data_IF_250777204128
#
_entry.id   IF_250777204128
#
_cell.length_a   1.000
_cell.length_b   1.000
_cell.length_c   1.000
_cell.angle_alpha   90.00
_cell.angle_beta   90.00
_cell.angle_gamma   90.00
#
_symmetry.space_group_name_H-M   'P 1'
#
loop_
_entity.id
_entity.type
_entity.pdbx_description
1 polymer ?
#
# COMPACT_ATOMS: atom_id res chain seq x y z
N UNK A 1 -89.50 -19.65 67.44
CA UNK A 1 -90.00 -21.01 66.02
C UNK A 1 -89.39 -19.87 64.68
N UNK A 2 -89.04 -20.46 64.14
CA UNK A 2 -88.85 -20.28 62.77
C UNK A 2 -88.16 -18.88 61.78
N UNK A 3 -87.04 -18.94 61.79
CA UNK A 3 -86.24 -19.43 60.27
C UNK A 3 -86.53 -18.97 58.96
N UNK A 4 -85.39 -18.11 58.24
CA UNK A 4 -84.73 -18.51 57.06
C UNK A 4 -85.54 -17.59 55.70
N UNK A 5 -84.98 -16.65 55.68
CA UNK A 5 -84.44 -16.12 54.10
C UNK A 5 -84.68 -14.80 53.92
N UNK A 6 -83.40 -14.20 53.38
CA UNK A 6 -83.08 -13.45 52.14
C UNK A 6 -82.00 -12.75 51.93
N UNK A 7 -81.54 -12.48 50.77
CA UNK A 7 -80.14 -12.34 50.32
C UNK A 7 -79.75 -10.74 50.53
N UNK A 8 -78.48 -10.21 50.68
CA UNK A 8 -78.13 -9.18 50.85
C UNK A 8 -77.01 -8.95 49.33
N UNK A 9 -77.36 -7.44 48.83
CA UNK A 9 -76.44 -7.54 47.48
C UNK A 9 -75.47 -6.81 47.83
N UNK A 10 -74.55 -6.60 46.48
CA UNK A 10 -73.01 -5.94 46.33
C UNK A 10 -73.40 -4.23 46.81
N UNK A 11 -72.40 -3.95 47.49
CA UNK A 11 -71.74 -2.59 47.37
C UNK A 11 -70.50 -2.29 47.02
N UNK A 12 -70.57 -1.82 45.62
CA UNK A 12 -69.56 -1.17 45.14
C UNK A 12 -68.53 -0.48 45.50
N UNK A 13 -67.33 -0.97 45.62
CA UNK A 13 -66.37 -0.10 45.88
C UNK A 13 -65.00 0.73 44.76
N UNK A 14 -64.79 1.79 45.20
CA UNK A 14 -64.58 2.73 44.36
C UNK A 14 -62.81 2.39 44.48
N UNK A 15 -62.26 2.14 43.62
CA UNK A 15 -60.74 2.05 43.41
C UNK A 15 -60.36 3.35 42.51
N UNK A 16 -59.31 4.15 42.94
CA UNK A 16 -58.63 5.39 42.42
C UNK A 16 -57.58 4.36 41.35
N UNK A 17 -57.57 4.53 40.61
CA UNK A 17 -56.71 4.34 39.58
C UNK A 17 -55.79 5.71 39.06
N UNK A 18 -54.06 4.93 39.66
CA UNK A 18 -53.24 6.03 38.93
C UNK A 18 -52.63 5.90 38.08
N UNK A 19 -52.74 6.12 36.66
CA UNK A 19 -51.92 5.90 35.08
C UNK A 19 -50.90 5.81 35.65
N UNK A 20 -50.57 4.95 35.58
CA UNK A 20 -48.89 3.87 35.06
C UNK A 20 -48.40 4.77 33.67
N UNK A 21 -47.88 5.87 33.80
CA UNK A 21 -47.69 5.85 31.94
C UNK A 21 -45.68 5.61 32.16
N UNK A 22 -46.20 4.41 31.19
CA UNK A 22 -44.80 3.33 30.98
C UNK A 22 -43.67 4.40 30.22
N UNK A 23 -42.31 4.99 30.75
CA UNK A 23 -41.91 5.71 29.90
C UNK A 23 -40.78 4.96 28.97
N UNK A 24 -41.36 4.25 28.38
CA UNK A 24 -40.20 3.83 27.01
C UNK A 24 -39.26 3.92 26.95
N UNK A 25 -38.13 4.02 27.47
CA UNK A 25 -36.97 4.59 27.28
C UNK A 25 -36.28 3.75 25.93
N UNK A 26 -36.76 4.00 24.80
CA UNK A 26 -35.83 3.43 23.44
C UNK A 26 -34.10 3.94 24.11
N UNK A 27 -33.50 3.12 24.10
CA UNK A 27 -32.16 2.40 23.70
C UNK A 27 -31.55 2.49 22.36
N UNK A 28 -31.73 4.16 21.66
CA UNK A 28 -30.90 4.10 20.52
C UNK A 28 -29.86 3.42 20.52
N UNK A 29 -29.49 2.34 20.58
CA UNK A 29 -28.17 1.62 19.92
C UNK A 29 -27.84 2.26 18.82
N UNK A 30 -27.27 3.33 18.74
CA UNK A 30 -25.91 3.86 18.01
C UNK A 30 -25.44 2.87 17.47
N UNK A 31 -25.57 2.51 16.42
CA UNK A 31 -24.57 1.07 15.52
C UNK A 31 -23.61 2.24 15.03
N UNK A 32 -22.55 2.18 15.82
CA UNK A 32 -21.72 2.89 15.17
C UNK A 32 -21.69 2.19 13.76
N UNK A 33 -21.52 2.69 12.64
CA UNK A 33 -20.74 2.35 11.39
C UNK A 33 -19.56 2.38 11.32
N UNK A 34 -19.03 1.18 11.64
CA UNK A 34 -17.58 0.87 11.33
C UNK A 34 -17.29 1.43 9.80
N UNK A 35 -16.90 2.77 9.78
CA UNK A 35 -16.57 3.09 8.17
C UNK A 35 -14.79 3.22 8.64
N UNK A 36 -14.28 2.13 7.42
CA UNK A 36 -13.26 2.04 6.98
C UNK A 36 -12.29 3.78 6.80
N UNK A 37 -11.36 3.79 7.51
CA UNK A 37 -10.44 4.93 7.18
C UNK A 37 -9.95 4.33 5.34
N UNK A 38 -9.67 6.19 4.64
CA UNK A 38 -9.50 5.92 2.72
C UNK A 38 -8.06 5.80 3.02
N UNK A 39 -8.05 4.59 2.10
CA UNK A 39 -6.42 4.33 1.82
C UNK A 39 -6.26 4.24 -0.01
N UNK A 40 -6.85 5.44 -0.41
CA UNK A 40 -7.12 5.41 -1.70
C UNK A 40 -5.89 5.01 -2.96
N UNK A 41 -4.62 5.07 -2.40
CA UNK A 41 -3.93 4.35 -3.24
C UNK A 41 -2.69 3.64 -2.35
N UNK A 42 -1.65 3.72 -3.10
CA UNK A 42 0.27 2.70 -2.42
C UNK A 42 0.49 3.75 -1.32
N UNK A 43 0.91 2.90 0.20
CA UNK A 43 0.92 3.95 0.83
C UNK A 43 0.66 5.08 1.32
N UNK A 44 -1.27 5.25 0.83
CA UNK A 44 -2.38 5.75 1.72
C UNK A 44 -2.55 6.92 0.50
N UNK A 45 -1.32 7.69 0.73
CA UNK A 45 -0.90 8.95 -0.10
C UNK A 45 -0.13 9.40 -1.20
N UNK A 46 0.27 10.46 -1.91
CA UNK A 46 1.05 10.76 -2.76
C UNK A 46 2.55 11.05 -1.85
N UNK A 47 2.43 11.25 -0.55
CA UNK A 47 3.48 11.13 -0.50
C UNK A 47 4.23 9.47 0.14
N UNK A 48 3.34 8.63 -0.11
CA UNK A 48 3.68 7.16 0.47
C UNK A 48 3.69 7.27 2.23
N UNK A 49 2.84 7.62 3.03
CA UNK A 49 2.98 8.25 4.50
C UNK A 49 3.08 6.36 5.30
N UNK A 50 1.70 5.63 4.89
CA UNK A 50 1.80 4.61 5.37
C UNK A 50 0.95 4.64 6.30
N UNK A 51 0.35 5.93 7.12
CA UNK A 51 -0.11 5.69 8.74
C UNK A 51 -1.40 6.17 8.43
N UNK A 52 -2.52 5.56 9.55
CA UNK A 52 -3.60 5.88 9.76
C UNK A 52 -3.32 6.22 11.36
N UNK A 53 -4.26 7.31 11.72
CA UNK A 53 -4.53 7.60 12.62
C UNK A 53 -5.85 6.65 13.51
N UNK A 54 -5.87 5.85 13.77
CA UNK A 54 -7.27 4.59 14.30
C UNK A 54 -6.68 3.85 15.21
N UNK A 55 -7.74 3.49 15.91
CA UNK A 55 -7.44 2.37 17.25
C UNK A 55 -8.16 1.08 16.06
N UNK A 56 -7.14 -0.02 16.33
CA UNK A 56 -7.77 -1.00 15.58
C UNK A 56 -7.78 -2.11 16.76
N UNK A 57 -8.84 -2.49 16.88
CA UNK A 57 -8.97 -3.36 17.84
C UNK A 57 -9.12 -4.83 17.80
N UNK A 58 -8.09 -5.74 18.13
CA UNK A 58 -8.04 -7.18 17.69
C UNK A 58 -8.02 -7.54 16.73
N UNK A 59 -8.37 -9.11 16.32
CA UNK A 59 -8.13 -9.98 15.06
C UNK A 59 -9.45 -10.54 15.25
N UNK A 60 -10.00 -10.39 13.89
CA UNK A 60 -10.77 -11.69 13.64
C UNK A 60 -11.11 -11.15 11.97
N UNK A 61 -11.22 -12.28 10.82
CA UNK A 61 -11.65 -12.17 9.67
C UNK A 61 -13.34 -12.12 9.55
N UNK A 62 -13.83 -10.65 9.18
CA UNK A 62 -14.36 -10.44 9.03
C UNK A 62 -15.60 -11.05 7.68
N UNK A 63 -14.78 -11.29 6.31
CA UNK A 63 -14.83 -11.64 5.26
C UNK A 63 -13.62 -12.20 4.51
N UNK A 64 -13.53 -12.85 3.28
CA UNK A 64 -12.36 -13.35 2.49
C UNK A 64 -13.06 -13.15 1.26
N UNK A 65 -12.62 -13.37 0.32
CA UNK A 65 -12.72 -13.48 -1.36
C UNK A 65 -11.84 -14.32 -1.88
N UNK A 66 -11.97 -15.10 -2.91
CA UNK A 66 -10.99 -15.21 -4.14
C UNK A 66 -11.27 -14.78 -5.13
N UNK A 67 -9.96 -13.92 -5.75
CA UNK A 67 -9.69 -12.80 -6.64
C UNK A 67 -9.46 -13.81 -8.09
N UNK A 68 -9.03 -14.59 -7.73
CA UNK A 68 -8.64 -15.51 -9.00
C UNK A 68 -8.33 -16.63 -8.43
N UNK A 69 -8.42 -18.08 -9.71
CA UNK A 69 -8.33 -19.62 -9.59
C UNK A 69 -7.52 -19.53 -10.66
N UNK A 70 -6.55 -20.36 -10.71
CA UNK A 70 -5.69 -21.07 -11.47
C UNK A 70 -4.96 -22.44 -10.80
N UNK A 71 -4.91 -23.01 -11.91
CA UNK A 71 -4.13 -24.48 -11.75
C UNK A 71 -3.51 -24.55 -10.19
N UNK A 72 -2.59 -23.81 -9.51
CA UNK A 72 -1.59 -23.67 -8.54
C UNK A 72 -2.04 -23.19 -7.62
N UNK A 73 -3.72 -22.91 -7.39
CA UNK A 73 -4.68 -21.80 -6.10
C UNK A 73 -3.55 -20.74 -5.93
N UNK A 74 -2.68 -20.31 -5.97
CA UNK A 74 -1.58 -19.37 -5.93
C UNK A 74 -1.11 -18.06 -6.04
N UNK A 75 -1.96 -18.04 -7.10
CA UNK A 75 -1.79 -16.27 -8.07
C UNK A 75 -2.95 -15.52 -7.81
N UNK A 76 -2.92 -14.64 -7.50
CA UNK A 76 -4.08 -14.34 -7.22
C UNK A 76 -3.37 -12.51 -7.10
N UNK A 77 -3.16 -11.77 -6.30
CA UNK A 77 -2.78 -10.39 -5.81
C UNK A 77 -1.29 -10.19 -5.34
N UNK A 78 -0.32 -9.17 -6.26
CA UNK A 78 1.00 -8.72 -5.95
C UNK A 78 1.11 -7.65 -5.50
N UNK A 79 -0.16 -6.90 -5.65
CA UNK A 79 0.14 -5.61 -5.15
C UNK A 79 -1.01 -5.06 -3.96
N UNK A 80 -1.19 -3.84 -3.38
CA UNK A 80 -1.80 -3.67 -2.20
C UNK A 80 -2.88 -3.26 -2.53
N UNK A 81 -4.03 -4.01 -2.07
CA UNK A 81 -5.75 -3.46 -2.06
C UNK A 81 -5.98 -2.03 -1.62
N UNK A 82 -6.68 -0.99 -2.02
CA UNK A 82 -7.09 0.26 -1.69
C UNK A 82 -8.31 0.07 -1.41
N UNK A 83 -8.47 1.26 -0.31
CA UNK A 83 -9.51 1.43 0.13
C UNK A 83 -9.97 2.74 -0.09
N UNK A 84 -11.38 2.70 -1.23
CA UNK A 84 -12.09 3.56 -1.47
C UNK A 84 -12.75 4.79 -0.82
N UNK A 85 -13.15 5.76 -0.14
CA UNK A 85 -14.70 6.02 0.26
C UNK A 85 -15.52 6.53 -0.54
N UNK A 86 -16.79 6.99 0.02
CA UNK A 86 -17.36 7.38 -0.85
C UNK A 86 -17.85 7.30 -1.99
N UNK A 87 -17.58 6.04 -2.73
CA UNK A 87 -17.95 5.71 -4.18
C UNK A 87 -19.09 5.82 -4.41
N UNK A 88 -19.69 6.48 -5.48
CA UNK A 88 -21.04 7.30 -6.11
C UNK A 88 -21.83 5.90 -5.75
N UNK A 89 -23.36 5.69 -5.10
CA UNK A 89 -23.96 5.05 -4.65
C UNK A 89 -23.26 3.39 -4.47
N UNK A 90 -22.09 3.24 -4.00
CA UNK A 90 -21.73 2.03 -3.47
C UNK A 90 -20.87 2.12 -2.05
N UNK A 91 -21.15 3.62 -1.13
CA UNK A 91 -20.12 3.69 -0.40
C UNK A 91 -18.76 3.70 -0.27
N UNK A 92 -18.34 2.44 1.15
CA UNK A 92 -17.09 2.34 0.82
C UNK A 92 -16.52 1.06 0.58
N UNK A 93 -15.91 1.03 -0.04
CA UNK A 93 -15.59 -0.14 -0.86
C UNK A 93 -13.74 -0.57 -1.15
N UNK A 94 -13.30 -1.86 -1.11
CA UNK A 94 -12.24 -2.18 -1.09
C UNK A 94 -11.84 -2.56 -2.77
N UNK A 95 -11.40 -1.88 -3.89
CA UNK A 95 -10.45 -2.31 -5.15
C UNK A 95 -8.98 -3.00 -5.05
N UNK A 96 -8.92 -4.01 -5.66
CA UNK A 96 -8.19 -4.94 -6.46
C UNK A 96 -7.78 -5.25 -7.33
N UNK A 97 -6.66 -5.26 -8.10
CA UNK A 97 -6.17 -5.48 -9.15
C UNK A 97 -5.23 -6.90 -9.07
N UNK A 98 -5.58 -8.04 -10.04
CA UNK A 98 -5.39 -9.39 -9.80
C UNK A 98 -3.87 -9.48 -10.57
N UNK A 99 -3.21 -10.43 -10.18
CA UNK A 99 -2.18 -10.69 -11.21
C UNK A 99 -2.38 -10.80 -13.11
N UNK A 100 -3.49 -10.89 -13.42
CA UNK A 100 -4.09 -10.95 -14.78
C UNK A 100 -4.26 -9.80 -15.27
N UNK A 101 -4.42 -8.81 -14.80
CA UNK A 101 -4.95 -7.47 -14.84
C UNK A 101 -6.46 -7.17 -14.93
N UNK A 102 -7.26 -7.98 -14.15
CA UNK A 102 -8.80 -7.60 -13.38
C UNK A 102 -8.45 -7.10 -12.54
N UNK A 103 -9.56 -5.86 -12.51
CA UNK A 103 -9.47 -5.21 -11.28
C UNK A 103 -11.02 -5.45 -10.78
N UNK A 104 -11.36 -5.80 -9.73
CA UNK A 104 -12.46 -5.85 -8.57
C UNK A 104 -12.90 -5.02 -7.83
N UNK A 105 -14.46 -4.76 -7.39
CA UNK A 105 -14.45 -3.93 -6.40
C UNK A 105 -15.70 -4.95 -5.56
N UNK A 106 -14.98 -4.37 -3.75
CA UNK A 106 -16.01 -5.30 -3.15
C UNK A 106 -16.67 -4.66 -1.93
N UNK A 107 -17.55 -4.65 -1.04
CA UNK A 107 -18.12 -3.56 0.18
C UNK A 107 -17.66 -4.15 0.99
N UNK A 108 -16.49 -2.79 1.58
CA UNK A 108 -15.65 -2.97 2.59
C UNK A 108 -16.34 -3.55 4.11
N UNK A 109 -17.56 -3.86 4.30
CA UNK A 109 -18.27 -4.46 5.30
C UNK A 109 -18.84 -5.78 5.01
N UNK A 110 -19.20 -6.39 4.01
CA UNK A 110 -20.04 -7.25 3.29
C UNK A 110 -19.39 -8.56 2.74
N UNK A 111 -18.52 -8.02 1.94
CA UNK A 111 -17.20 -8.26 0.93
C UNK A 111 -17.80 -8.87 -0.36
N UNK A 112 -18.92 -8.14 -0.61
CA UNK A 112 -19.88 -8.34 -1.75
C UNK A 112 -19.17 -7.90 -3.07
N UNK A 113 -19.23 -8.28 -4.30
CA UNK A 113 -19.08 -7.47 -5.47
C UNK A 113 -19.70 -6.49 -5.64
N UNK A 114 -19.12 -5.49 -5.84
CA UNK A 114 -20.33 -3.92 -6.12
C UNK A 114 -20.26 -3.92 -7.84
N UNK A 115 -19.65 -4.86 -8.64
CA UNK A 115 -19.99 -4.99 -10.11
C UNK A 115 -20.69 -6.14 -10.28
N UNK A 116 -21.40 -5.86 -12.02
CA UNK A 116 -21.20 -6.94 -12.43
C UNK A 116 -21.16 -6.82 -13.42
N UNK A 117 -20.39 -7.02 -14.75
CA UNK A 117 -19.78 -8.77 -14.79
C UNK A 117 -18.83 -7.99 -13.42
N UNK A 118 -18.49 -9.35 -12.27
CA UNK A 118 -17.88 -8.75 -11.17
C UNK A 118 -16.47 -8.36 -11.51
N UNK A 119 -15.82 -8.15 -12.22
CA UNK A 119 -14.30 -7.33 -12.44
C UNK A 119 -14.57 -6.92 -14.11
N UNK A 120 -13.19 -5.72 -13.90
CA UNK A 120 -12.93 -5.09 -15.17
C UNK A 120 -11.57 -5.72 -15.45
N UNK A 121 -11.70 -6.05 -16.87
CA UNK A 121 -10.58 -6.15 -17.45
C UNK A 121 -9.68 -5.29 -18.36
N UNK A 122 -8.26 -4.41 -17.26
CA UNK A 122 -7.77 -3.36 -17.86
C UNK A 122 -6.76 -3.87 -18.85
N UNK A 123 -6.08 -5.05 -19.06
CA UNK A 123 -5.07 -5.81 -19.89
C UNK A 123 -6.30 -5.72 -21.27
N UNK A 124 -5.20 -5.86 -22.29
CA UNK A 124 -5.43 -6.08 -23.73
C UNK A 124 -5.65 -7.47 -24.24
N UNK A 125 -5.41 -8.39 -22.94
CA UNK A 125 -5.17 -9.66 -22.66
C UNK A 125 -5.00 -10.41 -21.40
N UNK A 126 -5.40 -11.66 -21.11
CA UNK A 126 -4.80 -12.15 -19.74
C UNK A 126 -3.09 -11.81 -19.40
N UNK A 127 -2.48 -11.11 -18.06
CA UNK A 127 -1.48 -10.70 -18.21
C UNK A 127 -1.14 -11.97 -17.19
N UNK A 128 0.22 -11.91 -16.32
CA UNK A 128 0.92 -13.01 -16.02
C UNK A 128 1.44 -12.67 -14.56
N UNK A 129 1.64 -11.33 -14.33
CA UNK A 129 2.13 -10.41 -13.05
C UNK A 129 1.83 -9.15 -13.28
N UNK A 130 1.06 -8.82 -12.52
CA UNK A 130 0.97 -7.58 -12.60
C UNK A 130 1.27 -6.90 -11.10
N UNK A 131 1.91 -5.41 -11.27
CA UNK A 131 2.78 -5.21 -10.03
C UNK A 131 2.23 -3.39 -9.94
N UNK A 132 1.58 -2.94 -10.53
CA UNK A 132 1.04 -1.60 -10.21
C UNK A 132 -0.34 -1.13 -9.30
N UNK A 133 0.45 -1.28 -8.00
CA UNK A 133 -1.11 -0.56 -6.89
C UNK A 133 -2.02 0.50 -7.48
N UNK A 134 -3.07 0.24 -7.87
CA UNK A 134 -3.89 1.57 -8.07
C UNK A 134 -4.23 2.21 -7.66
N UNK A 135 -4.61 3.74 -7.84
CA UNK A 135 -4.77 4.96 -7.04
C UNK A 135 -6.70 4.97 -7.62
N UNK A 136 -7.19 5.90 -6.49
CA UNK A 136 -8.29 6.27 -6.51
C UNK A 136 -8.61 7.98 -6.55
N UNK A 137 -9.64 8.63 -6.76
CA UNK A 137 -9.86 10.00 -6.57
C UNK A 137 -11.53 10.11 -7.27
N UNK A 138 -12.04 10.76 -6.54
CA UNK A 138 -13.42 11.48 -6.98
C UNK A 138 -13.98 10.65 -8.09
N UNK A 139 -14.39 9.16 -7.29
CA UNK A 139 -15.13 8.35 -8.26
C UNK A 139 -14.40 7.44 -9.82
N UNK A 140 -12.88 7.97 -9.52
CA UNK A 140 -12.48 7.11 -10.90
C UNK A 140 -11.42 6.25 -10.36
N UNK A 141 -11.36 5.25 -10.76
CA UNK A 141 -9.87 4.42 -10.05
C UNK A 141 -9.04 4.39 -11.69
N UNK A 142 -8.01 4.54 -11.40
CA UNK A 142 -6.82 4.48 -12.13
C UNK A 142 -6.02 3.32 -11.95
N UNK A 143 -5.66 2.40 -13.02
CA UNK A 143 -4.90 1.10 -12.60
C UNK A 143 -4.03 1.01 -13.82
N UNK A 144 -2.64 1.03 -13.70
CA UNK A 144 -1.76 0.81 -14.37
C UNK A 144 -1.89 -1.26 -14.72
N UNK A 145 -1.75 -1.31 -15.97
CA UNK A 145 -1.34 -2.86 -15.99
C UNK A 145 -0.42 -3.40 -17.09
N UNK A 146 0.60 -3.84 -16.92
CA UNK A 146 1.61 -4.29 -18.05
C UNK A 146 0.49 -5.35 -18.78
N UNK A 147 0.99 -5.25 -20.14
CA UNK A 147 0.87 -7.06 -20.87
C UNK A 147 2.09 -7.75 -20.54
N UNK A 148 2.35 -8.74 -19.47
CA UNK A 148 2.83 -9.04 -18.57
C UNK A 148 3.75 -10.24 -19.09
N UNK A 149 5.12 -10.26 -19.30
CA UNK A 149 6.18 -11.55 -19.26
C UNK A 149 6.49 -11.36 -20.59
N UNK A 150 5.56 -11.40 -21.51
CA UNK A 150 5.45 -12.10 -22.84
C UNK A 150 5.62 -11.25 -23.85
N UNK A 151 5.96 -9.94 -23.78
CA UNK A 151 6.92 -8.88 -25.13
C UNK A 151 6.12 -8.64 -25.96
N UNK A 152 4.51 -9.04 -25.86
CA UNK A 152 4.02 -8.42 -26.83
C UNK A 152 2.76 -7.64 -26.92
N UNK A 153 3.26 -6.09 -27.16
CA UNK A 153 2.25 -5.10 -26.91
C UNK A 153 2.90 -3.85 -26.36
N UNK A 154 1.63 -3.17 -25.82
CA UNK A 154 2.14 -1.85 -24.90
C UNK A 154 1.66 -2.08 -23.58
N UNK A 155 1.81 -1.43 -22.62
CA UNK A 155 1.09 -1.30 -21.15
C UNK A 155 -0.17 -0.30 -21.28
N UNK A 156 -0.98 -0.07 -20.10
CA UNK A 156 -1.81 0.26 -20.06
C UNK A 156 -2.21 0.94 -18.61
N UNK A 157 -2.37 2.26 -18.86
CA UNK A 157 -3.26 3.08 -17.98
C UNK A 157 -4.59 3.68 -17.99
N UNK A 158 -5.07 2.95 -17.21
CA UNK A 158 -6.82 2.86 -17.64
C UNK A 158 -7.69 3.57 -16.71
N UNK A 159 -8.30 4.55 -16.98
CA UNK A 159 -9.58 5.32 -15.68
C UNK A 159 -10.93 4.58 -15.85
N UNK A 160 -11.28 4.45 -14.88
CA UNK A 160 -12.56 3.38 -14.70
C UNK A 160 -13.60 4.22 -13.31
N UNK A 161 -14.82 4.25 -13.74
CA UNK A 161 -15.97 4.68 -12.90
C UNK A 161 -16.44 3.58 -11.87
N UNK A 162 -15.34 3.83 -10.85
CA UNK A 162 -15.62 3.39 -9.63
C UNK A 162 -16.78 2.50 -9.04
N UNK A 163 -18.01 3.22 -9.58
CA UNK A 163 -19.51 3.05 -9.12
C UNK A 163 -19.47 1.63 -9.51
N UNK A 164 -19.65 1.23 -10.84
CA UNK A 164 -20.02 0.65 -11.95
C UNK A 164 -19.09 -0.48 -12.55
N UNK A 165 -17.56 -0.30 -12.70
CA UNK A 165 -16.61 -0.84 -13.62
C UNK A 165 -16.16 -0.58 -14.78
N UNK A 166 -16.70 0.31 -15.14
CA UNK A 166 -17.39 0.58 -16.77
C UNK A 166 -15.56 1.31 -17.10
N UNK A 167 -14.79 1.37 -17.88
CA UNK A 167 -13.77 1.97 -18.79
C UNK A 167 -14.32 3.48 -18.99
N UNK A 168 -13.50 4.11 -18.58
CA UNK A 168 -13.80 5.94 -19.08
C UNK A 168 -13.00 6.09 -20.44
N UNK A 169 -11.36 5.49 -20.12
CA UNK A 169 -10.91 5.69 -21.31
C UNK A 169 -9.48 4.82 -20.76
N UNK A 170 -8.43 5.40 -21.65
CA UNK A 170 -7.33 4.69 -21.58
C UNK A 170 -5.79 4.92 -22.28
N UNK A 171 -4.45 5.01 -21.71
CA UNK A 171 -3.67 5.31 -22.89
C UNK A 171 -3.00 4.41 -22.93
N UNK A 172 -2.08 3.97 -24.18
CA UNK A 172 -1.16 3.05 -24.27
C UNK A 172 0.29 3.33 -24.24
N UNK A 173 1.12 2.69 -23.46
CA UNK A 173 2.56 3.94 -23.04
C UNK A 173 3.07 2.10 -22.62
N UNK A 174 4.51 2.25 -22.52
CA UNK A 174 5.48 1.19 -22.20
C UNK A 174 5.57 0.18 -23.90
N UNK A 175 6.05 0.45 -24.78
CA UNK A 175 5.55 -0.48 -25.58
C UNK A 175 7.48 -1.54 -25.86
N UNK A 176 7.28 -2.49 -26.28
CA UNK A 176 8.34 -3.33 -26.51
C UNK A 176 8.63 -4.30 -25.86
N UNK A 177 7.90 -4.66 -24.62
CA UNK A 177 8.05 -5.37 -23.12
C UNK A 177 8.36 -4.80 -22.56
N UNK A 178 8.30 -3.64 -21.84
CA UNK A 178 8.43 -2.70 -20.75
C UNK A 178 6.84 -3.29 -20.30
N UNK A 179 7.20 -2.72 -18.43
CA UNK A 179 6.19 -3.22 -17.93
C UNK A 179 5.86 -1.77 -16.90
N UNK A 180 4.84 -1.40 -16.79
CA UNK A 180 4.39 -0.98 -15.72
C UNK A 180 4.44 -1.29 -14.26
N UNK A 181 5.33 -1.28 -13.59
CA UNK A 181 5.87 -1.86 -12.47
C UNK A 181 5.82 -1.08 -11.02
N UNK A 182 5.63 0.49 -11.25
CA UNK A 182 5.73 1.21 -10.15
C UNK A 182 4.03 1.56 -9.80
N UNK A 183 3.81 1.60 -8.00
CA UNK A 183 2.39 2.24 -8.04
C UNK A 183 1.96 3.90 -8.86
N UNK A 184 0.79 3.10 -8.97
CA UNK A 184 0.02 4.48 -9.57
C UNK A 184 -0.27 5.53 -8.52
N UNK A 185 0.54 6.86 -9.09
CA UNK A 185 0.16 7.93 -7.89
C UNK A 185 -0.74 8.78 -8.77
N UNK A 186 -1.81 9.15 -8.15
CA UNK A 186 -2.59 10.67 -8.16
C UNK A 186 -2.46 11.32 -7.31
N UNK A 187 -2.27 12.96 -7.74
CA UNK A 187 -2.17 13.83 -7.23
C UNK A 187 -2.22 14.95 -7.92
N UNK A 188 -2.98 16.08 -7.55
CA UNK A 188 -3.50 17.59 -7.63
C UNK A 188 -4.19 17.36 -9.25
N UNK A 189 -4.71 16.42 -9.83
CA UNK A 189 -5.29 16.21 -11.26
C UNK A 189 -4.35 15.29 -12.25
N UNK A 190 -3.07 14.69 -11.58
CA UNK A 190 -2.06 13.80 -12.41
C UNK A 190 -2.03 12.66 -11.45
N UNK A 191 -1.68 11.87 -13.00
CA UNK A 191 -1.40 10.49 -12.59
C UNK A 191 -0.26 10.03 -13.41
N UNK A 192 0.81 9.30 -12.28
CA UNK A 192 2.23 8.97 -12.31
C UNK A 192 2.43 7.96 -12.30
N UNK A 193 3.17 6.99 -14.08
CA UNK A 193 3.73 6.18 -13.53
C UNK A 193 4.82 5.58 -14.13
N UNK A 194 5.24 4.72 -13.47
CA UNK A 194 7.18 4.18 -14.17
C UNK A 194 7.14 3.09 -15.01
N UNK A 195 7.93 2.79 -15.97
CA UNK A 195 8.26 2.00 -17.18
C UNK A 195 9.17 1.28 -16.49
N UNK A 196 9.43 -0.38 -16.61
CA UNK A 196 10.48 -1.25 -16.21
C UNK A 196 10.85 -1.99 -17.69
N UNK A 197 11.67 -2.31 -18.25
CA UNK A 197 12.21 -3.65 -19.04
C UNK A 197 13.47 -4.57 -18.48
N UNK A 198 13.40 -5.43 -18.18
CA UNK A 198 14.30 -6.05 -17.74
C UNK A 198 13.73 -8.18 -17.65
N UNK A 199 14.80 -8.59 -16.84
CA UNK A 199 14.99 -9.93 -16.48
C UNK A 199 14.79 -9.98 -14.42
N UNK A 200 14.97 -11.12 -14.17
CA UNK A 200 15.13 -11.61 -12.83
C UNK A 200 16.63 -11.21 -12.18
N UNK A 201 17.26 -10.82 -13.43
CA UNK A 201 18.63 -10.54 -12.70
C UNK A 201 19.52 -9.12 -13.75
N UNK A 202 18.64 -8.49 -14.17
CA UNK A 202 19.51 -7.14 -15.05
C UNK A 202 18.33 -6.68 -15.47
N UNK A 203 18.12 -5.51 -15.84
CA UNK A 203 17.54 -4.23 -16.65
C UNK A 203 18.28 -4.82 -17.86
N UNK A 204 17.15 -4.23 -19.16
CA UNK A 204 17.65 -4.35 -20.47
C UNK A 204 16.91 -2.94 -21.11
N UNK A 205 16.04 -2.10 -20.89
CA UNK A 205 15.38 -1.15 -21.71
C UNK A 205 15.94 -0.08 -20.93
N UNK A 206 15.13 1.25 -21.38
CA UNK A 206 15.40 2.58 -20.63
C UNK A 206 14.19 3.02 -20.34
N UNK A 207 14.05 3.18 -19.06
CA UNK A 207 12.59 3.17 -18.22
C UNK A 207 12.24 4.51 -18.57
N UNK A 208 10.95 4.67 -18.66
CA UNK A 208 10.14 5.89 -19.22
C UNK A 208 9.06 6.02 -17.51
N UNK A 209 9.08 7.33 -16.75
CA UNK A 209 8.20 7.92 -16.31
C UNK A 209 7.32 8.64 -16.84
N UNK A 210 5.68 8.41 -16.63
CA UNK A 210 4.36 9.16 -17.32
C UNK A 210 3.90 10.03 -16.14
N UNK A 211 3.38 11.27 -17.12
CA UNK A 211 2.79 11.85 -16.28
C UNK A 211 1.05 12.38 -17.33
N UNK A 212 -0.05 11.69 -16.63
CA UNK A 212 -1.08 11.74 -17.57
C UNK A 212 -2.55 12.48 -17.34
N UNK A 213 -2.71 13.01 -17.57
CA UNK A 213 -4.29 14.18 -17.27
C UNK A 213 -5.43 13.24 -16.55
N UNK A 214 -5.42 13.15 -15.42
CA UNK A 214 -6.49 12.60 -14.19
C UNK A 214 -8.10 12.40 -14.66
N UNK A 215 -8.14 13.69 -15.71
CA UNK A 215 -9.64 14.11 -16.26
C UNK A 215 -9.46 13.14 -17.76
N UNK A 216 -8.70 12.93 -18.41
CA UNK A 216 -8.29 12.13 -19.74
C UNK A 216 -7.17 11.58 -19.59
N UNK A 217 -6.85 9.95 -19.19
CA UNK A 217 -5.87 9.52 -19.08
C UNK A 217 -5.36 9.42 -20.39
N UNK A 218 -5.99 9.38 -21.35
CA UNK A 218 -4.90 9.18 -22.60
C UNK A 218 -4.42 10.77 -23.31
N UNK A 219 -4.64 11.86 -22.25
CA UNK A 219 -3.67 13.00 -22.52
C UNK A 219 -2.15 12.73 -21.89
N UNK A 220 -1.44 12.76 -22.50
CA UNK A 220 0.09 13.20 -21.58
C UNK A 220 0.39 14.12 -21.79
N UNK A 221 0.57 14.65 -20.59
CA UNK A 221 0.92 15.55 -19.58
C UNK A 221 2.69 16.04 -20.71
N UNK A 222 3.16 15.13 -20.06
CA UNK A 222 4.72 14.45 -20.23
C UNK A 222 5.14 13.21 -20.03
N UNK A 223 5.91 12.86 -20.75
CA UNK A 223 6.90 11.19 -20.52
C UNK A 223 8.50 11.67 -20.44
N UNK A 224 9.07 11.15 -19.46
CA UNK A 224 10.60 11.23 -19.72
C UNK A 224 11.26 9.58 -19.41
N UNK A 225 11.88 9.86 -20.84
CA UNK A 225 12.98 8.29 -20.78
C UNK A 225 14.22 8.77 -20.28
N UNK A 226 14.82 7.76 -19.27
CA UNK A 226 16.42 7.81 -18.68
C UNK A 226 17.24 7.90 -20.05
N UNK A 227 18.23 8.90 -19.76
CA UNK A 227 19.10 9.03 -20.95
C UNK A 227 19.62 7.72 -20.89
N UNK A 228 20.17 6.98 -20.04
CA UNK A 228 20.87 5.71 -19.38
C UNK A 228 19.82 4.38 -19.07
N UNK A 229 20.73 3.32 -19.40
CA UNK A 229 20.12 1.87 -19.27
C UNK A 229 19.58 2.00 -17.97
N UNK A 230 18.46 1.70 -17.28
CA UNK A 230 17.78 1.36 -16.13
C UNK A 230 16.04 1.58 -16.08
N UNK A 231 15.55 1.40 -15.62
CA UNK A 231 14.25 1.64 -14.67
C UNK A 231 13.08 1.44 -13.80
N UNK A 232 12.41 1.39 -13.50
CA UNK A 232 11.23 1.24 -12.46
C UNK A 232 10.79 0.26 -11.76
N UNK A 233 11.85 -0.67 -11.60
CA UNK A 233 10.95 -1.52 -10.66
C UNK A 233 10.38 -1.91 -9.58
N UNK A 234 9.27 -1.57 -9.19
CA UNK A 234 8.53 -1.18 -7.89
C UNK A 234 8.88 0.26 -7.57
N UNK A 235 9.32 0.88 -7.88
CA UNK A 235 10.27 2.25 -7.56
C UNK A 235 8.90 3.58 -8.16
N UNK A 236 7.86 3.38 -7.19
CA UNK A 236 6.86 4.57 -7.10
C UNK A 236 7.69 5.69 -6.81
N UNK A 237 6.81 6.59 -7.59
CA UNK A 237 7.11 8.04 -6.74
C UNK A 237 6.38 8.67 -5.51
N UNK A 238 7.10 9.85 -4.71
CA UNK A 238 6.40 10.76 -4.44
C UNK A 238 6.54 11.62 -5.04
N UNK A 239 5.71 12.79 -4.18
CA UNK A 239 4.93 14.21 -4.77
C UNK A 239 5.10 15.14 -3.83
N UNK A 240 6.37 15.75 -3.56
CA UNK A 240 7.12 16.46 -2.21
C UNK A 240 7.13 17.90 -3.04
N UNK A 241 5.84 18.93 -2.66
CA UNK A 241 5.39 20.17 -3.09
C UNK A 241 5.29 20.16 -4.53
N UNK A 242 6.01 20.96 -5.80
CA UNK A 242 6.20 21.25 -7.27
C UNK A 242 6.55 20.24 -7.47
N UNK A 243 7.45 19.08 -6.98
CA UNK A 243 8.43 18.10 -7.47
C UNK A 243 7.78 16.39 -7.22
N UNK A 244 8.46 15.81 -8.49
CA UNK A 244 8.60 14.37 -8.52
C UNK A 244 9.27 14.12 -7.80
N UNK A 245 9.12 12.67 -7.03
CA UNK A 245 10.38 12.11 -6.56
C UNK A 245 10.62 10.52 -7.08
N UNK A 246 11.82 10.00 -7.64
CA UNK A 246 11.36 8.35 -8.04
C UNK A 246 12.85 7.95 -8.06
N UNK A 247 12.92 7.01 -7.54
CA UNK A 247 14.31 6.19 -8.12
C UNK A 247 14.45 5.17 -8.98
N UNK A 248 15.33 4.75 -8.91
CA UNK A 248 16.28 3.66 -10.43
C UNK A 248 17.18 2.80 -9.69
N UNK A 249 17.23 2.01 -11.12
CA UNK A 249 18.31 0.71 -11.06
C UNK A 249 19.69 0.83 -10.84
N UNK A 250 20.02 2.32 -11.07
CA UNK A 250 21.45 3.12 -11.03
C UNK A 250 21.58 3.61 -9.31
N UNK A 251 21.15 3.56 -8.38
CA UNK A 251 21.25 4.46 -7.51
C UNK A 251 20.99 5.72 -7.44
N UNK A 252 20.08 6.01 -8.64
CA UNK A 252 19.52 7.81 -8.56
C UNK A 252 18.22 8.12 -8.04
N UNK A 253 17.97 9.00 -7.44
CA UNK A 253 16.93 9.50 -7.26
C UNK A 253 16.57 10.61 -8.18
N UNK A 254 15.89 10.42 -8.63
CA UNK A 254 15.64 11.65 -9.92
C UNK A 254 14.28 12.53 -9.28
N UNK A 255 14.72 14.32 -9.41
CA UNK A 255 13.76 15.38 -8.49
C UNK A 255 13.29 16.03 -10.36
N UNK A 256 11.86 16.03 -10.74
CA UNK A 256 11.50 16.53 -12.16
C UNK A 256 10.21 17.81 -11.08
N UNK A 257 10.24 18.42 -11.93
CA UNK A 257 8.59 19.84 -11.77
C UNK A 257 7.59 18.59 -11.76
N UNK A 258 6.63 18.76 -11.35
CA UNK A 258 5.17 18.07 -11.26
C UNK A 258 4.42 17.91 -12.83
N UNK A 259 4.53 19.24 -13.09
CA UNK A 259 3.89 19.93 -13.93
C UNK A 259 3.96 19.63 -15.18
N UNK A 260 5.33 20.18 -15.72
CA UNK A 260 5.87 20.24 -16.96
C UNK A 260 6.81 18.93 -17.26
N UNK A 261 7.55 18.28 -15.88
CA UNK A 261 8.47 16.82 -16.37
C UNK A 261 9.89 17.41 -16.53
N UNK A 262 10.43 18.71 -16.41
CA UNK A 262 11.28 19.80 -16.76
C UNK A 262 12.20 18.41 -15.68
N UNK A 263 13.45 18.62 -15.89
CA UNK A 263 14.64 17.88 -14.43
C UNK A 263 14.81 18.75 -13.75
N UNK A 264 14.74 18.76 -12.95
CA UNK A 264 15.44 19.75 -11.54
C UNK A 264 16.69 19.06 -11.02
N UNK A 265 16.82 17.87 -10.62
CA UNK A 265 17.90 17.51 -10.16
C UNK A 265 17.94 15.82 -9.96
N UNK A 266 19.24 15.49 -9.91
CA UNK A 266 19.26 13.98 -9.15
C UNK A 266 20.55 13.97 -8.27
N UNK A 267 20.22 12.63 -6.88
CA UNK A 267 21.59 12.40 -6.40
C UNK A 267 21.51 10.86 -6.55
N UNK A 268 23.14 10.50 -6.42
CA UNK A 268 23.20 8.84 -6.82
C UNK A 268 23.65 8.73 -5.37
N UNK A 269 22.88 7.71 -4.76
CA UNK A 269 22.93 7.37 -3.17
C UNK A 269 24.30 6.79 -3.10
N UNK A 270 24.43 5.69 -4.41
CA UNK A 270 25.61 4.59 -4.00
C UNK A 270 26.91 5.38 -3.45
N UNK A 271 27.02 6.24 -4.87
CA UNK A 271 28.40 7.19 -5.03
C UNK A 271 28.21 8.27 -3.55
N UNK A 272 27.09 8.88 -3.47
CA UNK A 272 27.41 9.43 -2.30
C UNK A 272 27.88 9.46 -1.09
N UNK A 273 27.39 8.17 -0.43
CA UNK A 273 27.32 7.52 0.69
C UNK A 273 28.73 6.28 0.23
N UNK A 274 29.33 6.19 -0.55
CA UNK A 274 30.31 5.33 -0.95
C UNK A 274 30.26 3.98 -0.95
N UNK A 275 29.23 3.40 -1.34
CA UNK A 275 28.28 1.93 -1.59
C UNK A 275 29.19 1.59 -2.61
N UNK A 276 29.67 0.25 -2.44
CA UNK A 276 30.21 -0.74 -3.77
C UNK A 276 29.53 -2.35 -3.73
N UNK A 277 28.68 -2.70 -4.62
CA UNK A 277 28.73 -2.40 -5.61
C UNK A 277 27.99 -1.93 -5.63
N UNK A 278 26.93 -0.25 -6.87
CA UNK A 278 26.07 0.47 -7.24
C UNK A 278 24.57 -0.22 -6.91
N UNK A 279 23.65 0.09 -5.85
CA UNK A 279 22.70 -0.48 -5.28
C UNK A 279 21.46 0.26 -6.42
N UNK A 280 20.14 -0.67 -6.51
CA UNK A 280 19.11 -0.73 -7.32
C UNK A 280 18.10 -0.20 -6.31
N UNK A 281 17.47 1.03 -6.83
CA UNK A 281 16.07 1.57 -5.80
C UNK A 281 15.29 0.75 -6.53
N UNK A 282 14.68 0.02 -5.58
CA UNK A 282 13.48 -1.30 -5.86
C UNK A 282 12.43 -1.18 -5.06
N UNK A 283 12.07 -0.09 -4.19
CA UNK A 283 11.24 0.25 -3.02
C UNK A 283 10.82 2.13 -3.79
N UNK A 284 9.18 2.64 -3.35
CA UNK A 284 8.78 3.72 -4.10
C UNK A 284 9.94 4.73 -3.03
N UNK A 285 9.51 5.68 -3.40
CA UNK A 285 9.96 6.88 -2.39
C UNK A 285 8.83 7.66 -1.42
N UNK A 286 9.15 7.63 -0.25
CA UNK A 286 8.56 8.40 0.96
C UNK A 286 8.78 9.83 1.47
N UNK A 287 8.24 10.76 1.12
CA UNK A 287 8.50 11.93 1.30
C UNK A 287 7.99 12.48 2.76
N UNK A 288 8.77 12.94 3.90
CA UNK A 288 8.40 13.32 5.27
C UNK A 288 8.44 14.50 5.66
N UNK A 289 7.19 15.70 4.99
CA UNK A 289 7.78 17.44 5.73
C UNK A 289 8.02 17.82 6.78
N UNK A 290 7.71 16.58 7.93
CA UNK A 290 7.89 17.03 8.88
C UNK A 290 9.55 17.45 9.42
N UNK A 291 10.33 16.26 8.69
CA UNK A 291 12.15 16.10 8.72
C UNK A 291 12.84 16.68 7.63
N UNK A 292 11.85 17.32 6.24
CA UNK A 292 12.41 17.36 5.16
C UNK A 292 12.99 16.26 4.55
N UNK A 293 12.64 15.19 4.63
CA UNK A 293 13.96 14.06 4.01
C UNK A 293 12.81 12.87 3.36
N UNK A 294 13.40 12.60 1.80
CA UNK A 294 13.09 10.94 1.93
C UNK A 294 13.70 10.41 2.43
N UNK A 295 13.16 9.06 2.19
CA UNK A 295 13.16 7.52 2.75
C UNK A 295 12.28 6.29 1.65
N UNK A 296 14.03 5.59 1.52
CA UNK A 296 13.91 4.71 0.96
C UNK A 296 14.59 3.55 1.04
N UNK A 297 14.57 2.32 0.51
CA UNK A 297 15.37 1.33 0.56
C UNK A 297 16.03 0.76 -0.76
N UNK A 298 17.83 0.50 -0.96
CA UNK A 298 18.05 0.02 -2.45
C UNK A 298 18.81 -1.45 -1.58
N UNK A 299 18.63 -1.97 -2.94
CA UNK A 299 19.65 -3.25 -2.74
C UNK A 299 20.22 -3.76 -3.92
N UNK A 300 21.37 -4.98 -3.40
CA UNK A 300 22.36 -5.05 -4.73
C UNK A 300 22.72 -6.77 -4.33
N UNK A 301 22.16 -7.40 -5.36
CA UNK A 301 22.58 -9.12 -5.59
C UNK A 301 24.28 -9.21 -5.65
N UNK A 302 24.48 -9.45 -4.52
CA UNK A 302 25.97 -9.89 -4.17
C UNK A 302 26.10 -11.33 -3.40
N UNK A 303 27.42 -11.85 -3.16
CA UNK A 303 27.58 -12.92 -2.87
C UNK A 303 28.48 -13.05 -1.78
N UNK A 304 28.04 -11.74 -0.94
CA UNK A 304 28.42 -11.64 0.44
C UNK A 304 27.32 -12.29 1.28
N UNK A 305 25.93 -12.22 1.05
CA UNK A 305 24.86 -13.19 1.82
C UNK A 305 24.37 -14.12 1.07
N UNK A 306 25.24 -15.53 0.30
CA UNK A 306 24.77 -16.10 -0.26
C UNK A 306 24.12 -16.22 -1.47
N UNK A 307 24.77 -14.96 -2.24
CA UNK A 307 24.13 -14.68 -3.44
C UNK A 307 22.49 -13.91 -3.43
N UNK A 308 21.84 -13.54 -2.23
CA UNK A 308 20.76 -12.89 -2.27
C UNK A 308 20.83 -11.56 -1.62
N UNK A 309 21.63 -10.72 -1.73
CA UNK A 309 22.34 -9.38 -2.03
C UNK A 309 22.14 -8.64 -0.06
N UNK A 310 23.27 -7.85 -0.24
CA UNK A 310 23.21 -6.35 0.48
C UNK A 310 21.74 -5.43 0.12
N UNK A 311 21.65 -4.44 1.22
CA UNK A 311 21.05 -3.47 1.00
C UNK A 311 20.57 -2.53 2.07
N UNK A 312 20.37 -1.16 1.71
CA UNK A 312 20.22 -0.26 3.03
C UNK A 312 19.56 0.43 2.71
N UNK A 313 19.11 1.28 4.03
CA UNK A 313 17.58 2.39 4.11
C UNK A 313 18.54 3.59 4.31
N UNK A 314 17.92 4.34 3.19
CA UNK A 314 18.16 5.66 3.20
C UNK A 314 17.11 6.38 3.83
N UNK A 315 17.94 7.79 4.25
CA UNK A 315 17.62 9.26 4.52
C UNK A 315 18.32 10.30 3.88
N UNK A 316 17.50 10.66 2.78
CA UNK A 316 17.82 11.80 2.26
C UNK A 316 17.45 13.41 1.92
N UNK A 317 17.98 14.03 2.98
CA UNK A 317 17.89 15.49 3.00
C UNK A 317 16.76 16.02 1.58
N UNK A 318 15.72 16.54 1.32
CA UNK A 318 14.95 16.97 -0.21
C UNK A 318 14.29 18.53 0.31
N UNK A 319 15.27 19.56 0.11
CA UNK A 319 14.48 21.22 -0.18
C UNK A 319 12.80 21.54 -1.10
N UNK A 320 12.07 21.11 -0.39
CA UNK A 320 10.83 21.25 -1.66
C UNK A 320 10.32 22.55 -1.78
N UNK A 321 11.67 23.71 -1.77
CA UNK A 321 11.22 25.13 -2.51
C UNK A 321 12.46 25.38 -3.50
N UNK A 322 13.44 24.46 -3.84
CA UNK A 322 14.13 24.33 -5.23
C UNK A 322 14.42 22.81 -5.41
N UNK A 323 14.14 21.82 -4.84
CA UNK A 323 14.24 20.50 -5.48
C UNK A 323 15.78 19.82 -5.24
N UNK A 324 15.92 20.41 -4.31
CA UNK A 324 17.95 20.23 -4.40
C UNK A 324 17.87 18.87 -3.42
N UNK A 325 19.25 17.79 -3.33
CA UNK A 325 19.12 17.02 -2.26
C UNK A 325 20.51 17.21 -1.17
N UNK A 326 20.31 16.90 0.10
CA UNK A 326 21.33 16.69 0.65
C UNK A 326 22.28 18.00 1.22
N UNK A 327 21.69 19.49 0.83
CA UNK A 327 22.43 20.61 1.53
C UNK A 327 23.31 20.77 2.66
N UNK A 328 22.39 19.89 3.84
CA UNK A 328 23.15 20.38 4.78
C UNK A 328 24.32 19.33 4.97
N UNK A 329 23.94 17.93 4.62
CA UNK A 329 24.91 16.63 4.66
C UNK A 329 23.73 15.95 6.24
N UNK A 330 23.07 16.20 6.57
CA UNK A 330 22.03 15.46 7.56
C UNK A 330 21.17 14.64 6.89
N UNK A 331 22.31 13.89 5.82
CA UNK A 331 21.73 12.31 5.27
C UNK A 331 22.23 11.28 6.02
N UNK A 332 21.47 10.30 5.96
CA UNK A 332 22.02 9.19 6.91
C UNK A 332 21.53 7.65 5.62
N UNK A 333 22.71 6.93 6.28
CA UNK A 333 22.47 5.51 5.33
C UNK A 333 22.31 4.54 6.39
N UNK A 334 21.78 3.40 6.74
CA UNK A 334 21.64 2.11 7.82
C UNK A 334 21.80 0.66 6.65
N UNK A 335 22.45 0.04 7.22
CA UNK A 335 22.79 -1.28 6.79
C UNK A 335 21.70 -2.10 7.40
N UNK A 336 20.45 -2.74 6.15
CA UNK A 336 19.47 -2.86 6.10
C UNK A 336 19.21 -4.48 6.06
N UNK A 337 20.49 -4.63 5.11
CA UNK A 337 20.43 -5.48 4.17
C UNK A 337 19.36 -5.80 2.76
N UNK A 338 19.42 -6.91 2.36
CA UNK A 338 18.24 -7.07 1.01
C UNK A 338 17.01 -6.38 1.38
N UNK A 339 16.32 -5.29 0.83
CA UNK A 339 14.90 -5.05 1.21
C UNK A 339 14.75 -4.50 -0.24
N UNK A 340 13.06 -4.14 -0.27
CA UNK A 340 12.75 -3.88 -1.67
C UNK A 340 11.70 -2.87 -0.63
N UNK A 341 11.25 -2.78 0.50
CA UNK A 341 10.37 -2.02 1.22
C UNK A 341 10.43 -0.94 1.56
N UNK A 342 9.26 -0.17 1.49
CA UNK A 342 8.93 0.92 1.27
C UNK A 342 9.16 2.25 3.24
N UNK A 343 9.92 2.14 3.73
CA UNK A 343 10.07 2.57 4.69
C UNK A 343 8.63 3.36 5.13
N UNK A 344 8.18 3.26 6.53
CA UNK A 344 7.34 4.32 6.94
C UNK A 344 8.03 5.36 8.02
N UNK A 345 7.51 6.47 8.32
CA UNK A 345 8.12 7.47 9.36
C UNK A 345 6.80 7.83 10.23
N UNK A 346 7.06 7.76 11.92
CA UNK A 346 6.07 7.76 12.85
C UNK A 346 7.13 8.72 13.59
N UNK A 347 6.17 9.61 14.87
CA UNK A 347 6.54 9.76 16.08
C UNK A 347 8.34 9.81 15.99
N UNK A 348 9.44 10.21 14.81
CA UNK A 348 10.49 10.44 15.12
C UNK A 348 11.10 8.99 14.59
N UNK A 349 10.39 7.89 14.41
CA UNK A 349 10.51 6.42 14.14
C UNK A 349 10.67 6.30 12.65
N UNK A 350 11.35 5.33 12.10
CA UNK A 350 11.37 4.60 10.55
C UNK A 350 11.92 3.44 10.71
N UNK A 351 10.26 2.69 10.43
CA UNK A 351 9.76 1.20 10.33
C UNK A 351 10.07 1.00 8.66
N UNK A 352 10.66 -0.42 8.66
CA UNK A 352 10.76 -1.29 7.52
C UNK A 352 11.39 -2.09 7.33
N UNK A 353 11.06 -3.03 6.56
CA UNK A 353 11.31 -4.48 6.49
C UNK A 353 12.21 -4.73 5.69
N UNK A 354 13.19 -6.10 5.99
CA UNK A 354 14.21 -6.49 5.10
C UNK A 354 15.04 -7.65 5.77
N UNK A 355 15.97 -7.90 5.31
CA UNK A 355 17.35 -9.12 5.89
C UNK A 355 17.67 -9.76 4.64
N UNK A 356 18.41 -10.76 5.20
CA UNK A 356 18.60 -12.09 4.18
C UNK A 356 17.65 -13.00 3.68
N UNK A 357 18.68 -14.08 2.62
CA UNK A 357 17.81 -14.84 2.03
C UNK A 357 16.68 -14.92 1.42
N UNK A 358 16.00 -13.28 1.10
CA UNK A 358 14.54 -12.67 0.37
C UNK A 358 14.22 -13.77 -0.78
N UNK A 359 14.84 -15.14 -1.54
CA UNK A 359 14.54 -15.86 -2.18
C UNK A 359 14.42 -17.11 -1.99
N UNK A 360 15.01 -18.03 -0.78
CA UNK A 360 15.09 -19.29 -0.87
C UNK A 360 14.44 -20.03 0.22
N UNK A 361 14.05 -21.69 -0.38
CA UNK A 361 13.67 -22.26 0.31
C UNK A 361 13.48 -22.50 1.83
N UNK A 362 14.89 -22.30 2.43
CA UNK A 362 15.20 -22.34 3.86
C UNK A 362 15.64 -21.02 4.37
N UNK A 363 14.74 -19.97 5.14
CA UNK A 363 15.26 -18.85 5.63
C UNK A 363 14.39 -18.68 7.07
N UNK A 364 15.65 -18.50 8.08
CA UNK A 364 15.05 -17.76 9.36
C UNK A 364 15.07 -15.68 9.69
N UNK A 365 15.74 -15.61 8.41
CA UNK A 365 16.83 -14.30 8.61
C UNK A 365 16.15 -13.29 8.11
N UNK A 366 14.58 -12.76 7.77
CA UNK A 366 14.30 -11.91 7.78
C UNK A 366 13.73 -10.93 8.58
N UNK A 367 13.25 -9.38 8.51
CA UNK A 367 13.14 -8.82 9.45
C UNK A 367 12.41 -7.44 9.17
N UNK A 368 11.83 -6.85 10.41
CA UNK A 368 11.01 -5.92 10.56
C UNK A 368 12.33 -5.05 11.71
N UNK A 369 12.91 -3.43 11.50
CA UNK A 369 13.90 -2.65 11.97
C UNK A 369 12.88 -1.41 12.17
N UNK A 370 13.10 -0.65 13.19
CA UNK A 370 12.90 0.31 13.99
C UNK A 370 14.33 1.01 14.36
N UNK A 371 13.96 2.35 13.65
CA UNK A 371 15.44 3.16 13.70
C UNK A 371 15.11 4.64 14.25
N UNK A 372 15.99 5.46 14.76
CA UNK A 372 15.41 6.63 14.75
C UNK A 372 15.68 7.81 13.56
N UNK A 373 14.62 8.31 13.30
CA UNK A 373 14.71 9.25 12.17
C UNK A 373 15.20 10.02 11.95
N UNK A 374 16.20 10.66 13.00
CA UNK A 374 17.27 11.75 13.35
C UNK A 374 18.24 11.36 12.30
N UNK A 375 18.91 10.21 13.09
CA UNK A 375 20.46 9.32 12.65
C UNK A 375 20.77 8.14 12.06
N UNK A 376 19.52 7.33 12.24
CA UNK A 376 19.16 6.48 11.47
C UNK A 376 19.85 5.12 12.61
N UNK A 377 19.79 5.37 13.82
CA UNK A 377 20.33 4.50 15.09
C UNK A 377 19.34 3.99 15.37
N UNK A 378 19.47 2.11 15.68
CA UNK A 378 19.24 0.88 16.13
C UNK A 378 18.23 1.48 16.95
N UNK A 379 17.14 0.91 16.79
CA UNK A 379 16.32 0.99 18.26
C UNK A 379 16.07 -0.70 18.59
N UNK A 380 15.00 -1.20 17.31
CA UNK A 380 14.91 -2.56 17.49
C UNK A 380 14.87 -3.31 16.21
N UNK A 381 15.20 -4.47 16.61
CA UNK A 381 14.47 -5.72 15.26
C UNK A 381 13.53 -6.56 15.61
N UNK A 382 12.30 -7.18 14.89
CA UNK A 382 12.16 -8.25 14.65
C UNK A 382 12.10 -9.12 13.81
N UNK A 383 12.71 -10.17 14.20
CA UNK A 383 13.23 -11.18 13.24
C UNK A 383 12.97 -12.38 13.60
N UNK A 384 11.91 -13.19 14.83
CA UNK A 384 10.91 -13.89 15.68
C UNK A 384 11.25 -15.29 15.08
N UNK A 385 12.66 -15.90 14.93
CA UNK A 385 13.14 -17.16 15.06
C UNK A 385 12.55 -18.07 16.28
N UNK A 386 12.10 -17.76 17.57
CA UNK A 386 11.55 -18.48 18.56
C UNK A 386 10.44 -19.26 18.31
N UNK A 387 9.05 -19.08 17.57
CA UNK A 387 8.31 -20.11 17.42
C UNK A 387 8.38 -21.07 16.64
N UNK A 388 8.65 -22.40 16.39
CA UNK A 388 8.73 -23.06 15.64
C UNK A 388 7.87 -22.98 14.46
N UNK A 389 6.73 -22.26 14.44
CA UNK A 389 5.73 -22.30 13.59
C UNK A 389 5.77 -21.22 12.21
N UNK A 390 6.75 -20.02 13.35
CA UNK A 390 7.24 -19.35 12.27
C UNK A 390 8.72 -19.36 11.38
N UNK A 391 8.52 -20.28 10.28
CA UNK A 391 9.70 -20.89 10.02
C UNK A 391 10.37 -19.57 9.12
N UNK A 392 9.86 -18.43 8.77
CA UNK A 392 10.38 -18.07 7.40
C UNK A 392 9.77 -16.20 7.40
N UNK A 393 10.33 -14.88 8.47
CA UNK A 393 10.14 -13.97 8.03
C UNK A 393 10.10 -13.17 7.34
N UNK A 394 10.37 -13.66 5.80
CA UNK A 394 10.72 -12.92 4.43
C UNK A 394 9.47 -11.57 4.17
N UNK A 395 9.99 -10.80 4.94
CA UNK A 395 9.20 -9.25 5.16
C UNK A 395 9.77 -8.27 4.03
N UNK A 396 9.17 -8.63 2.70
CA UNK A 396 9.39 -7.27 1.70
C UNK A 396 8.46 -6.17 1.66
N UNK A 397 7.03 -6.29 2.40
CA UNK A 397 6.28 -5.69 2.40
C UNK A 397 6.59 -4.52 2.89
N UNK A 398 5.83 -3.25 2.61
CA UNK A 398 5.97 -1.62 3.15
C UNK A 398 4.68 -2.14 4.66
N UNK A 399 5.68 -1.55 5.40
CA UNK A 399 4.61 -1.70 6.68
C UNK A 399 3.69 -0.56 6.61
N UNK A 400 2.73 -1.05 7.41
CA UNK A 400 1.02 -0.27 7.25
C UNK A 400 1.43 0.38 8.74
N UNK A 401 1.16 1.65 9.40
CA UNK A 401 0.77 1.75 10.96
C UNK A 401 -0.45 2.52 11.18
N UNK A 402 -1.20 1.73 12.28
CA UNK A 402 -2.11 2.53 12.41
C UNK A 402 -1.62 2.76 14.08
N UNK A 403 -1.89 4.09 14.41
CA UNK A 403 -1.73 5.05 15.83
C UNK A 403 -2.74 5.77 16.11
N UNK A 404 -2.74 5.21 17.28
CA UNK A 404 -4.22 5.99 18.35
C UNK A 404 -3.43 5.92 19.28
N UNK A 405 -3.62 7.67 20.12
CA UNK A 405 -3.07 7.98 21.48
C UNK A 405 -1.47 7.45 21.15
N UNK A 406 -1.10 6.47 22.18
CA UNK A 406 0.08 5.82 22.61
C UNK A 406 0.04 4.89 22.51
N UNK A 407 -1.03 3.94 21.56
CA UNK A 407 -1.04 3.01 20.84
C UNK A 407 -0.27 2.82 19.62
N UNK A 408 0.37 1.96 18.78
CA UNK A 408 0.89 1.67 17.59
C UNK A 408 0.79 0.35 17.48
N UNK A 409 0.56 0.07 15.79
CA UNK A 409 0.29 -1.26 15.65
C UNK A 409 0.93 -0.91 14.48
N UNK A 410 1.70 -2.31 13.86
CA UNK A 410 2.80 -1.92 12.55
C UNK A 410 2.59 -3.74 12.21
N UNK A 411 2.20 -3.34 10.66
CA UNK A 411 1.46 -4.62 10.35
C UNK A 411 2.30 -4.39 8.81
N UNK A 412 2.91 -6.14 8.84
CA UNK A 412 3.78 -6.35 7.86
C UNK A 412 2.94 -8.26 7.56
N UNK A 413 3.07 -8.10 6.04
CA UNK A 413 2.87 -9.07 5.37
C UNK A 413 4.31 -10.03 5.32
N UNK A 414 4.30 -11.26 4.91
CA UNK A 414 6.02 -12.05 4.87
C UNK A 414 5.62 -12.88 3.37
N UNK A 415 6.46 -12.63 2.68
CA UNK A 415 7.23 -13.42 1.17
C UNK A 415 7.36 -15.02 1.42
N UNK A 416 6.53 -15.52 1.90
CA UNK A 416 6.87 -17.44 1.82
C UNK A 416 5.56 -18.34 1.69
N UNK A 417 5.86 -19.25 1.55
CA UNK A 417 4.23 -20.58 1.45
C UNK A 417 2.71 -19.87 1.87
N UNK A 418 3.48 -19.73 3.26
CA UNK A 418 2.58 -19.94 4.22
C UNK A 418 1.46 -18.32 4.30
N UNK A 419 2.44 -17.38 3.81
CA UNK A 419 2.06 -16.24 3.80
C UNK A 419 0.98 -15.27 4.85
N UNK A 420 1.84 -15.12 6.04
CA UNK A 420 1.55 -14.29 7.26
C UNK A 420 1.08 -12.85 7.00
N UNK A 421 -0.09 -12.50 7.71
CA UNK A 421 0.32 -10.99 8.12
C UNK A 421 0.46 -11.00 9.42
N UNK A 422 1.39 -9.83 10.31
CA UNK A 422 1.79 -10.07 11.61
C UNK A 422 1.34 -8.40 11.80
N UNK A 423 1.08 -8.27 13.03
CA UNK A 423 0.73 -6.99 13.98
C UNK A 423 1.73 -7.27 15.08
N UNK A 424 3.02 -5.58 15.15
CA UNK A 424 3.75 -5.42 15.90
C UNK A 424 3.51 -4.27 16.73
N UNK A 425 3.57 -4.57 17.71
CA UNK A 425 3.20 -2.97 18.85
C UNK A 425 4.80 -1.97 18.74
N UNK A 426 4.50 -0.98 19.31
CA UNK A 426 5.83 0.04 19.22
C UNK A 426 6.95 -0.07 19.87
N UNK A 427 7.56 -1.66 20.39
CA UNK A 427 8.86 -2.06 20.91
C UNK A 427 9.01 -3.51 19.98
N UNK A 428 8.28 -3.38 19.17
CA UNK A 428 8.78 -4.73 18.22
C UNK A 428 8.01 -6.14 18.61
N UNK A 429 7.48 -5.94 19.61
CA UNK A 429 6.65 -6.95 20.22
C UNK A 429 5.83 -7.67 19.57
N UNK A 430 5.45 -9.00 19.00
CA UNK A 430 4.19 -9.20 18.19
C UNK A 430 3.31 -9.45 18.85
N UNK A 431 2.16 -8.77 18.80
CA UNK A 431 0.56 -8.69 19.35
C UNK A 431 -0.02 -9.62 18.97
N UNK A 432 0.15 -9.84 17.53
CA UNK A 432 -0.81 -11.33 17.06
C UNK A 432 0.01 -11.70 15.55
N UNK A 433 -0.49 -12.80 14.84
CA UNK A 433 -0.15 -12.85 13.22
C UNK A 433 -1.70 -13.48 12.78
N UNK A 434 -1.85 -13.40 11.86
CA UNK A 434 -2.97 -14.33 10.56
C UNK A 434 -2.25 -14.87 9.56
N UNK A 435 -3.37 -16.48 9.33
CA UNK A 435 -2.13 -16.91 8.56
C UNK A 435 -3.89 -17.20 7.69
N UNK A 436 -3.52 -16.76 6.61
CA UNK A 436 -5.04 -17.24 5.55
C UNK A 436 -5.18 -19.19 5.16
N UNK A 437 -6.13 -19.42 5.33
CA UNK A 437 -6.56 -21.00 5.33
C UNK A 437 -6.30 -21.18 3.76
#
# INVERSE_FOLDING_TARGET
MEKNRERIGNGKSHSFQIPIIAICVMLLVTIASVSASEWPQFQKDDLNTGVLSEKVIGRSVNWSVMTHTNQWMAAGINVVPIVAKNVPDRGDVVFVLDHTGNVSGYNVTTGDPIWNPQFTMCNAAEGSFELSTPAYHDGILYVATSKGNLSVGEGRVTAIYARNGTIREYASVGSGGYQLNTPVTYSDGKVYVGDWKGTSSSTTGYGTYYCLNANDVSDTIWSRTAPYLTGYNWAGCAIAGNYILYGDENANVTCLNKDDGAFISYFNVSEEFGITPAEEIRSSIMYNDDTGRIYFTAKKSTSTHAGYGDGHLYAVEFDETDGTFNDTGNSWVYDLWHSVSTPVYHDGRIYVGGGQRMYTGSCPDGKVCCLDAADGSFIWEWNNTIDPRVDCLRVKSSPAIAAHGNNLYIYVTSNNPDGRLYCLNENGTMLWYYEPS
#
